data_IF_724876205809
#
_entry.id   IF_724876205809
#
_cell.length_a   1.000
_cell.length_b   1.000
_cell.length_c   1.000
_cell.angle_alpha   90.00
_cell.angle_beta   90.00
_cell.angle_gamma   90.00
#
_symmetry.space_group_name_H-M   'P 1'
#
loop_
_entity.id
_entity.type
_entity.pdbx_description
1 polymer ?
#
# COMPACT_ATOMS: atom_id res chain seq x y z
N UNK A 1 27.46 7.28 -1.09
CA UNK A 1 26.54 6.73 -0.55
C UNK A 1 25.32 7.28 -0.48
N UNK A 2 23.91 6.73 -1.50
CA UNK A 2 22.59 7.49 -1.13
C UNK A 2 21.94 6.42 -0.66
N UNK A 3 22.10 6.92 0.92
CA UNK A 3 21.43 6.19 1.66
C UNK A 3 19.84 6.28 1.39
N UNK A 4 19.06 5.17 1.44
CA UNK A 4 17.52 5.53 0.86
C UNK A 4 17.52 4.42 2.83
N UNK A 5 16.64 4.97 3.87
CA UNK A 5 16.08 4.28 4.66
C UNK A 5 14.85 4.28 4.82
N UNK A 6 14.17 3.15 3.79
CA UNK A 6 13.07 2.78 3.52
C UNK A 6 12.31 3.32 4.91
N UNK A 7 10.65 3.93 4.96
CA UNK A 7 10.23 4.03 6.11
C UNK A 7 9.75 2.43 6.79
N UNK A 8 9.30 2.87 7.93
CA UNK A 8 8.84 1.38 8.69
C UNK A 8 7.18 0.91 7.65
N UNK A 9 7.49 0.17 6.70
CA UNK A 9 6.51 -0.19 5.97
C UNK A 9 5.87 -1.46 6.44
N UNK A 10 4.91 -1.13 7.45
CA UNK A 10 3.86 -1.82 7.75
C UNK A 10 3.23 -2.71 6.57
N UNK A 11 3.46 -3.63 6.03
CA UNK A 11 2.66 -4.68 5.54
C UNK A 11 1.58 -5.00 6.38
N UNK A 12 0.40 -5.46 6.07
CA UNK A 12 -0.66 -6.21 6.82
C UNK A 12 -0.69 -7.47 5.51
N UNK A 13 0.01 -8.69 5.75
CA UNK A 13 -0.03 -9.65 4.44
C UNK A 13 -1.32 -10.43 5.61
N UNK A 14 -2.35 -10.98 4.88
CA UNK A 14 -3.22 -12.47 4.84
C UNK A 14 -3.73 -12.28 5.96
N UNK A 15 -4.86 -12.95 5.05
CA UNK A 15 -5.83 -14.28 5.24
C UNK A 15 -6.46 -14.98 6.37
N UNK A 16 -8.07 -14.95 6.11
CA UNK A 16 -9.27 -15.81 6.85
C UNK A 16 -10.03 -14.62 7.79
N UNK A 17 -10.21 -13.65 7.36
CA UNK A 17 -11.55 -12.39 7.83
C UNK A 17 -12.35 -11.79 6.61
N UNK A 18 -13.60 -11.53 6.16
CA UNK A 18 -13.61 -10.80 5.45
C UNK A 18 -13.50 -8.93 6.29
N UNK A 19 -11.74 -9.00 5.39
CA UNK A 19 -11.15 -7.58 5.54
C UNK A 19 -12.06 -6.50 4.30
N UNK A 20 -12.89 -5.53 5.42
CA UNK A 20 -13.58 -4.37 4.39
C UNK A 20 -12.66 -3.71 4.20
N UNK A 21 -11.32 -2.95 4.47
CA UNK A 21 -10.68 -2.00 4.13
C UNK A 21 -9.00 -2.59 3.80
N UNK A 22 -8.13 -1.92 3.37
CA UNK A 22 -6.55 -2.39 3.46
C UNK A 22 -5.99 -1.30 3.30
N UNK A 23 -5.21 -0.44 4.31
CA UNK A 23 -4.44 0.44 4.81
C UNK A 23 -2.79 0.63 4.77
N UNK A 24 -2.45 1.64 3.91
CA UNK A 24 -1.05 1.74 3.91
C UNK A 24 -0.78 3.41 4.84
N UNK A 25 0.48 2.92 5.91
CA UNK A 25 1.10 3.68 6.57
C UNK A 25 2.58 4.17 6.12
N UNK A 26 2.88 4.40 6.92
CA UNK A 26 4.34 5.18 6.97
C UNK A 26 4.62 5.77 8.59
N UNK A 27 5.30 5.66 9.16
CA UNK A 27 5.20 6.06 10.40
C UNK A 27 4.10 5.77 11.13
N UNK A 28 2.47 5.48 10.94
CA UNK A 28 1.85 5.10 11.79
C UNK A 28 0.79 6.31 11.48
N UNK A 29 0.97 7.24 10.46
CA UNK A 29 0.16 7.98 9.82
C UNK A 29 -0.03 7.22 8.54
N UNK A 30 -1.51 7.10 7.83
CA UNK A 30 -2.20 6.32 7.25
C UNK A 30 -2.04 7.70 5.68
N UNK A 31 -1.19 6.56 4.60
CA UNK A 31 -1.11 7.50 3.47
C UNK A 31 -2.44 7.10 1.96
N UNK A 32 -2.81 5.84 1.85
CA UNK A 32 -3.75 5.38 1.49
C UNK A 32 -4.93 4.38 1.91
N UNK A 33 -5.89 4.58 1.82
CA UNK A 33 -7.12 3.36 2.58
C UNK A 33 -7.60 2.26 1.17
N UNK A 34 -7.81 1.69 0.86
CA UNK A 34 -8.83 0.90 -0.42
C UNK A 34 -10.15 -0.08 0.65
N UNK A 35 -11.36 0.26 0.04
CA UNK A 35 -12.19 -0.06 0.99
C UNK A 35 -13.12 -1.73 0.36
N UNK A 36 -12.74 -2.57 0.19
CA UNK A 36 -13.60 -3.43 -0.24
C UNK A 36 -15.17 -3.63 -0.26
N UNK A 37 -15.38 -3.06 -1.86
CA UNK A 37 -16.83 -2.85 -1.99
C UNK A 37 -17.38 -4.26 -2.57
N UNK A 38 -17.71 -4.68 -2.11
CA UNK A 38 -18.32 -6.22 -1.53
C UNK A 38 -19.61 -6.18 -2.80
N UNK A 39 -20.33 -4.83 -2.81
CA UNK A 39 -21.38 -4.92 -4.01
C UNK A 39 -21.24 -4.46 -5.37
N UNK A 40 -20.16 -4.19 -5.29
CA UNK A 40 -19.05 -3.82 -6.85
C UNK A 40 -18.58 -4.98 -7.51
N UNK A 41 -18.21 -5.19 -8.67
CA UNK A 41 -17.52 -6.12 -9.46
C UNK A 41 -16.45 -5.52 -9.37
N UNK A 42 -15.71 -4.91 -8.58
CA UNK A 42 -13.95 -4.68 -8.23
C UNK A 42 -13.46 -5.77 -7.29
N UNK A 43 -12.39 -6.32 -8.32
CA UNK A 43 -11.63 -8.03 -7.62
C UNK A 43 -11.01 -6.77 -6.36
N UNK A 44 -11.08 -7.83 -5.41
CA UNK A 44 -10.12 -7.56 -3.83
C UNK A 44 -9.26 -8.51 -3.62
N UNK A 45 -8.21 -8.73 -2.61
CA UNK A 45 -7.96 -9.64 -2.39
C UNK A 45 -7.86 -10.07 -1.29
N UNK A 46 -9.00 -10.98 -1.50
CA UNK A 46 -10.09 -11.72 0.10
C UNK A 46 -9.49 -13.09 0.55
N UNK A 47 -9.33 -14.20 -0.52
CA UNK A 47 -8.97 -15.28 -0.37
C UNK A 47 -7.88 -15.81 -0.46
N UNK A 48 -7.02 -14.92 -1.25
CA UNK A 48 -5.59 -15.75 -1.82
C UNK A 48 -4.56 -15.80 -0.70
N UNK A 49 -3.64 -16.40 0.08
CA UNK A 49 -2.77 -15.89 0.53
C UNK A 49 -2.04 -15.51 -0.26
N UNK A 50 -1.01 -14.34 -0.11
CA UNK A 50 0.29 -13.77 -0.79
C UNK A 50 0.99 -13.51 0.44
N UNK A 51 2.53 -13.48 -0.03
CA UNK A 51 3.41 -13.00 0.65
C UNK A 51 4.63 -11.88 0.84
N UNK A 52 5.12 -11.46 1.98
CA UNK A 52 5.62 -10.36 1.72
C UNK A 52 7.23 -10.74 0.31
N UNK A 53 7.51 -9.54 -0.19
CA UNK A 53 8.34 -9.46 -0.82
C UNK A 53 9.18 -8.05 -0.82
N UNK A 54 10.51 -8.01 -1.20
CA UNK A 54 11.20 -7.12 -0.85
C UNK A 54 12.35 -7.00 -2.23
N UNK A 55 12.27 -5.87 -2.50
CA UNK A 55 13.81 -6.13 -3.90
C UNK A 55 14.46 -4.84 -3.93
N UNK A 56 15.57 -4.71 -4.22
CA UNK A 56 15.87 -3.50 -4.88
C UNK A 56 16.52 -3.75 -6.85
N UNK A 57 16.19 -2.95 -7.49
CA UNK A 57 16.27 -3.14 -8.98
C UNK A 57 16.02 -2.14 -9.73
N UNK A 58 17.06 -2.38 -10.98
CA UNK A 58 16.63 -0.99 -11.79
C UNK A 58 15.71 -0.88 -12.92
N UNK A 59 14.73 0.09 -12.45
CA UNK A 59 13.36 0.52 -13.30
C UNK A 59 13.11 1.75 -13.98
N UNK A 60 14.84 2.32 -14.13
CA UNK A 60 15.14 3.47 -15.53
C UNK A 60 14.04 3.98 -16.70
N UNK A 61 13.59 3.05 -16.63
CA UNK A 61 12.53 2.87 -18.04
C UNK A 61 11.38 4.02 -17.24
N UNK A 62 11.20 3.65 -16.02
CA UNK A 62 9.73 4.70 -15.22
C UNK A 62 9.57 4.97 -14.24
N UNK A 63 10.41 4.48 -13.50
CA UNK A 63 10.98 5.10 -11.41
C UNK A 63 11.49 6.66 -11.46
N UNK A 64 12.09 7.42 -12.26
CA UNK A 64 12.69 8.49 -11.76
C UNK A 64 12.15 9.68 -13.17
N UNK A 65 11.15 10.63 -12.51
CA UNK A 65 10.43 11.18 -13.62
C UNK A 65 9.53 10.94 -15.34
N UNK A 66 9.07 9.96 -14.64
CA UNK A 66 8.62 8.83 -15.58
C UNK A 66 9.52 8.41 -16.91
N UNK A 67 10.68 7.90 -16.53
CA UNK A 67 11.67 7.41 -17.24
C UNK A 67 12.75 8.18 -17.71
N UNK A 68 12.67 9.29 -17.60
CA UNK A 68 13.95 11.10 -17.99
C UNK A 68 14.66 10.54 -17.19
N UNK A 69 15.04 10.36 -16.39
CA UNK A 69 16.72 10.36 -15.44
C UNK A 69 16.76 9.06 -15.36
N UNK A 70 17.99 8.31 -16.36
CA UNK A 70 18.57 6.79 -16.33
C UNK A 70 19.67 7.12 -15.15
N UNK A 71 19.79 5.50 -14.36
CA UNK A 71 20.45 4.93 -13.43
C UNK A 71 22.35 5.54 -13.91
N UNK A 72 22.71 5.90 -12.79
CA UNK A 72 23.71 6.71 -12.99
C UNK A 72 25.08 5.10 -12.18
N UNK A 73 25.35 4.69 -13.31
CA UNK A 73 25.66 3.32 -12.59
C UNK A 73 27.63 3.72 -12.15
N UNK A 74 28.09 4.97 -12.09
CA UNK A 74 29.25 5.07 -11.29
C UNK A 74 29.05 5.58 -9.86
N UNK A 75 28.11 5.72 -9.78
CA UNK A 75 27.88 5.90 -8.30
C UNK A 75 27.29 4.79 -7.58
N UNK A 76 27.63 3.04 -7.95
CA UNK A 76 27.06 1.88 -7.36
C UNK A 76 28.22 1.81 -6.59
N UNK A 77 28.22 0.74 -5.40
CA UNK A 77 26.87 0.24 -5.15
C UNK A 77 25.43 1.07 -4.51
N UNK A 78 24.30 0.32 -5.08
CA UNK A 78 23.14 1.30 -4.52
C UNK A 78 22.56 0.08 -3.80
N UNK A 79 22.36 0.63 -2.28
CA UNK A 79 22.51 -0.07 -0.97
C UNK A 79 20.96 0.42 -0.30
N UNK A 80 20.19 -0.94 -0.39
CA UNK A 80 18.92 -1.25 0.65
C UNK A 80 19.28 -0.91 2.20
N UNK A 81 19.14 -0.09 3.31
CA UNK A 81 18.76 -0.93 4.61
C UNK A 81 17.55 -1.60 5.30
N UNK A 82 17.24 -2.85 5.59
CA UNK A 82 16.25 -3.23 6.30
C UNK A 82 15.93 -3.29 7.97
N UNK A 83 15.62 -2.65 9.08
CA UNK A 83 15.89 -2.83 9.92
C UNK A 83 14.46 -3.39 10.88
N UNK A 84 14.27 -4.00 11.83
CA UNK A 84 13.16 -3.96 12.58
C UNK A 84 11.91 -4.52 12.05
N UNK A 85 12.19 -5.25 11.06
CA UNK A 85 11.18 -5.84 10.11
C UNK A 85 10.23 -6.80 11.08
N UNK A 86 8.70 -6.46 11.17
CA UNK A 86 8.27 -6.92 12.63
C UNK A 86 6.60 -7.46 11.22
N UNK A 87 6.22 -8.69 11.49
CA UNK A 87 4.61 -8.68 10.60
C UNK A 87 4.01 -9.56 11.68
N UNK A 88 3.23 -9.16 11.57
CA UNK A 88 2.09 -9.33 12.71
C UNK A 88 0.85 -9.94 11.85
N UNK A 89 0.55 -11.26 11.30
CA UNK A 89 -0.01 -11.84 10.03
C UNK A 89 -0.96 -13.32 11.05
N UNK A 90 -1.88 -13.33 10.12
CA UNK A 90 -2.49 -15.24 10.70
C UNK A 90 -1.85 -15.67 9.41
N UNK A 91 -1.19 -16.61 9.69
CA UNK A 91 -0.34 -17.81 8.74
C UNK A 91 -0.46 -18.85 8.47
N UNK A 92 -0.94 -19.00 6.98
CA UNK A 92 -1.26 -20.23 6.43
C UNK A 92 -0.57 -21.07 6.30
N UNK A 93 -0.70 -22.39 6.18
CA UNK A 93 -1.81 -23.61 6.59
C UNK A 93 -2.32 -23.71 8.11
N UNK A 94 -1.54 -23.22 9.12
CA UNK A 94 -1.69 -23.27 10.32
C UNK A 94 -3.23 -22.61 10.85
N UNK A 95 -4.11 -23.46 10.58
CA UNK A 95 -5.47 -22.75 11.84
C UNK A 95 -5.47 -22.83 12.92
N UNK A 96 -4.11 -21.82 13.67
CA UNK A 96 -3.98 -21.96 14.89
C UNK A 96 -5.03 -20.69 15.17
N UNK A 97 -6.28 -21.06 15.88
CA UNK A 97 -7.45 -20.25 16.20
C UNK A 97 -6.59 -19.73 17.89
N UNK A 98 -7.04 -18.48 17.82
CA UNK A 98 -7.73 -17.81 17.09
C UNK A 98 -6.35 -16.61 16.69
N UNK A 99 -6.91 -17.04 14.53
CA UNK A 99 -6.48 -15.28 14.32
C UNK A 99 -7.79 -14.88 15.02
N UNK A 100 -7.92 -14.40 15.97
CA UNK A 100 -8.57 -13.47 16.62
C UNK A 100 -9.05 -12.36 15.78
N UNK A 101 -10.04 -11.88 16.16
CA UNK A 101 -10.84 -10.91 15.29
C UNK A 101 -10.18 -9.30 16.26
N UNK A 102 -8.91 -9.46 15.53
CA UNK A 102 -7.71 -8.45 16.04
C UNK A 102 -7.92 -7.33 15.43
N UNK A 103 -8.77 -6.44 16.23
CA UNK A 103 -10.05 -5.24 15.89
C UNK A 103 -9.12 -4.30 14.59
N UNK A 104 -8.12 -4.52 15.19
CA UNK A 104 -6.70 -3.19 14.47
C UNK A 104 -6.45 -3.61 12.77
N UNK A 105 -6.83 -4.63 12.44
CA UNK A 105 -6.70 -4.65 11.07
C UNK A 105 -7.83 -4.96 10.03
N UNK A 106 -8.82 -5.03 10.39
CA UNK A 106 -10.21 -4.49 9.95
C UNK A 106 -11.04 -3.49 10.10
N UNK A 107 -10.45 -2.14 10.76
CA UNK A 107 -11.09 -1.18 11.29
C UNK A 107 -11.09 -0.26 10.04
N UNK A 108 -12.03 0.41 9.55
CA UNK A 108 -11.83 1.69 9.22
C UNK A 108 -11.25 2.91 10.00
N UNK A 109 -10.81 3.86 9.51
CA UNK A 109 -9.79 4.64 9.82
C UNK A 109 -10.66 5.55 10.49
N UNK A 110 -10.29 5.77 11.90
CA UNK A 110 -11.32 6.35 13.05
C UNK A 110 -10.99 8.14 12.46
N UNK A 111 -12.19 9.10 13.01
CA UNK A 111 -12.10 10.48 12.32
C UNK A 111 -10.32 11.22 12.49
N UNK A 112 -10.16 11.01 13.04
CA UNK A 112 -8.46 11.86 13.38
C UNK A 112 -7.36 11.50 11.98
N UNK A 113 -7.69 9.92 12.17
CA UNK A 113 -6.04 9.11 11.01
C UNK A 113 -7.14 9.56 9.82
N UNK A 114 -8.25 9.61 9.52
CA UNK A 114 -8.88 10.01 8.14
C UNK A 114 -8.77 11.58 7.76
N UNK A 115 -8.62 12.66 8.84
CA UNK A 115 -8.59 13.92 8.34
C UNK A 115 -6.27 14.10 8.38
N UNK A 116 -6.03 12.98 8.99
CA UNK A 116 -4.48 12.88 8.65
C UNK A 116 -4.16 12.66 6.94
N UNK A 117 -4.56 11.43 6.83
CA UNK A 117 -4.64 10.96 5.25
C UNK A 117 -5.29 11.53 4.40
N UNK A 118 -6.10 12.50 4.83
CA UNK A 118 -6.92 13.80 3.69
C UNK A 118 -5.49 14.77 3.53
N UNK A 119 -4.68 15.46 4.59
CA UNK A 119 -3.86 15.74 4.82
C UNK A 119 -2.54 15.95 3.82
N UNK A 120 -2.51 14.45 4.28
CA UNK A 120 -1.48 14.17 3.59
C UNK A 120 -1.52 13.71 2.12
N UNK A 121 -2.78 13.57 2.05
CA UNK A 121 -3.39 13.39 0.70
C UNK A 121 -3.17 15.31 -0.51
N UNK A 122 -3.55 15.87 0.67
CA UNK A 122 -3.68 17.37 0.35
C UNK A 122 -2.16 17.98 -0.29
N UNK A 123 -1.36 17.89 0.86
CA UNK A 123 -0.21 18.42 0.61
C UNK A 123 1.32 17.39 0.10
N UNK A 124 1.09 15.92 -0.06
CA UNK A 124 2.26 15.12 -0.63
C UNK A 124 1.47 14.48 -1.99
N UNK A 125 0.81 13.94 -1.94
CA UNK A 125 -0.10 13.18 -3.62
C UNK A 125 0.21 14.06 -4.99
N UNK A 126 1.02 13.56 -5.00
CA UNK A 126 1.64 13.98 -6.46
C UNK A 126 0.73 13.09 -7.94
N UNK A 127 0.62 12.03 -7.91
CA UNK A 127 -0.34 11.28 -8.80
C UNK A 127 -1.35 10.53 -7.79
N UNK A 128 -2.50 10.28 -8.46
CA UNK A 128 -3.88 9.98 -8.64
C UNK A 128 -4.51 9.15 -9.35
N UNK A 129 -4.36 7.64 -9.27
CA UNK A 129 -5.05 7.51 -10.57
C UNK A 129 -6.71 7.68 -10.60
N UNK A 130 -7.11 8.00 -9.33
CA UNK A 130 -8.63 7.73 -9.48
C UNK A 130 -9.02 9.66 -9.96
N UNK A 131 -8.78 10.36 -10.64
CA UNK A 131 -8.59 11.47 -11.19
C UNK A 131 -7.83 11.37 -12.32
N UNK A 132 -7.03 10.59 -12.79
CA UNK A 132 -6.32 10.20 -13.73
C UNK A 132 -7.31 10.24 -15.50
N UNK A 133 -7.56 10.49 -16.00
CA UNK A 133 -8.88 10.91 -16.77
C UNK A 133 -8.28 11.02 -17.95
N UNK A 134 -6.88 10.98 -18.38
CA UNK A 134 -5.60 10.35 -19.52
C UNK A 134 -5.91 9.32 -19.62
N UNK A 135 -5.29 8.57 -18.41
CA UNK A 135 -5.27 6.86 -18.46
C UNK A 135 -6.75 6.40 -18.58
N UNK A 136 -7.34 7.29 -18.04
CA UNK A 136 -9.11 6.62 -18.27
C UNK A 136 -9.58 7.06 -18.76
N UNK A 137 -9.65 6.89 -20.13
CA UNK A 137 -10.55 8.59 -21.12
C UNK A 137 -12.21 7.38 -21.24
N UNK A 138 -12.11 6.03 -20.84
CA UNK A 138 -13.41 5.19 -20.69
C UNK A 138 -14.43 5.26 -19.26
N UNK A 139 -13.50 5.63 -18.44
CA UNK A 139 -14.05 6.04 -17.30
C UNK A 139 -13.27 6.14 -16.03
N UNK A 140 -13.76 6.42 -15.17
CA UNK A 140 -12.60 6.15 -13.82
C UNK A 140 -12.84 4.86 -13.14
N UNK A 141 -11.96 4.17 -12.68
CA UNK A 141 -12.43 3.03 -11.86
C UNK A 141 -13.24 3.22 -10.93
N UNK A 142 -14.27 2.22 -10.32
CA UNK A 142 -15.39 1.99 -9.74
C UNK A 142 -15.07 2.17 -8.56
N UNK A 143 -13.99 1.82 -7.98
CA UNK A 143 -13.43 1.85 -6.20
C UNK A 143 -13.37 3.01 -6.15
N UNK A 144 -12.57 4.37 -7.36
CA UNK A 144 -12.74 5.72 -7.19
C UNK A 144 -14.06 6.23 -6.45
N UNK A 145 -15.24 5.90 -6.59
CA UNK A 145 -16.41 6.26 -6.70
C UNK A 145 -16.59 6.61 -4.98
N UNK A 146 -15.97 5.45 -4.40
CA UNK A 146 -16.21 4.75 -3.07
C UNK A 146 -14.72 6.00 -2.01
N UNK A 147 -13.91 6.94 -2.36
CA UNK A 147 -13.03 7.13 -2.00
C UNK A 147 -13.18 9.19 -1.83
N UNK A 148 -14.38 8.94 -2.24
CA UNK A 148 -15.23 10.77 -1.44
C UNK A 148 -16.10 10.29 -0.57
#
# INVERSE_FOLDING_TARGET
MVNYSVPSLSFSPFVLTEYTYFSFYVDGTPIRQLKNLNSTKVPFPKRRPMRIHSSIWNAEEWATRGGLIKIDWTKAPFTASYRNISAQACIWPSRAYPCNSNSWLAKELDAPSLERLMWVQKHYMIYNYCIDTKRFPQGLPLECAATT
#
